data_IF_444673540700
#
_entry.id   IF_444673540700
#
_cell.length_a   1.000
_cell.length_b   1.000
_cell.length_c   1.000
_cell.angle_alpha   90.00
_cell.angle_beta   90.00
_cell.angle_gamma   90.00
#
_symmetry.space_group_name_H-M   'P 1'
#
loop_
_entity.id
_entity.type
_entity.pdbx_description
1 polymer ?
#
# COMPACT_ATOMS: atom_id res chain seq x y z
N UNK A 1 -22.79 11.56 -16.07
CA UNK A 1 -22.24 12.44 -14.55
C UNK A 1 -21.43 13.69 -14.71
N UNK A 2 -21.06 14.71 -14.34
CA UNK A 2 -20.30 15.78 -15.14
C UNK A 2 -18.90 15.48 -14.34
N UNK A 3 -18.78 15.13 -13.03
CA UNK A 3 -17.70 14.80 -12.28
C UNK A 3 -17.62 13.77 -11.59
N UNK A 4 -16.35 13.32 -11.17
CA UNK A 4 -16.15 12.04 -10.42
C UNK A 4 -15.34 12.65 -9.18
N UNK A 5 -15.28 11.77 -8.49
CA UNK A 5 -13.74 12.19 -7.26
C UNK A 5 -13.74 11.13 -6.75
N UNK A 6 -12.47 11.08 -6.84
CA UNK A 6 -11.47 9.78 -6.79
C UNK A 6 -11.02 9.85 -5.46
N UNK A 7 -11.06 8.85 -4.26
CA UNK A 7 -10.63 9.01 -3.02
C UNK A 7 -9.73 7.98 -2.84
N UNK A 8 -8.61 7.95 -3.13
CA UNK A 8 -7.33 6.96 -2.07
C UNK A 8 -7.43 6.62 -1.28
N UNK A 9 -6.90 5.74 -0.46
CA UNK A 9 -6.82 5.42 0.89
C UNK A 9 -5.18 4.57 0.63
N UNK A 10 -4.15 5.31 0.67
CA UNK A 10 -2.58 4.63 0.05
C UNK A 10 -2.59 3.65 1.50
N UNK A 11 -2.28 2.68 0.75
CA UNK A 11 -2.22 1.00 1.98
C UNK A 11 -2.99 0.36 1.95
N UNK A 12 -4.11 1.03 2.39
CA UNK A 12 -5.58 -0.06 3.07
C UNK A 12 -5.86 -1.23 2.16
N UNK A 13 -5.10 -1.99 2.13
CA UNK A 13 -5.18 -3.54 1.15
C UNK A 13 -6.79 -4.22 2.57
N UNK A 14 -7.43 -4.87 1.87
CA UNK A 14 -8.52 -5.71 2.26
C UNK A 14 -8.06 -7.53 1.89
N UNK A 15 -7.10 -7.99 1.96
CA UNK A 15 -6.88 -9.17 1.53
C UNK A 15 -5.94 -9.72 0.59
N UNK A 16 -4.87 -10.42 0.42
CA UNK A 16 -3.94 -10.71 -0.43
C UNK A 16 -4.51 -11.24 -1.58
N UNK A 17 -3.79 -10.52 -2.73
CA UNK A 17 -4.48 -10.67 -4.00
C UNK A 17 -3.98 -12.29 -4.20
N UNK A 18 -4.21 -12.90 -5.72
CA UNK A 18 -4.63 -14.37 -5.53
C UNK A 18 -3.04 -14.32 -5.97
N UNK A 19 -2.12 -13.84 -6.31
CA UNK A 19 -0.95 -13.87 -7.13
C UNK A 19 0.25 -13.62 -5.76
N UNK A 20 -0.10 -12.78 -4.63
CA UNK A 20 0.62 -12.17 -2.83
C UNK A 20 1.60 -13.38 -2.66
N UNK A 21 2.04 -14.59 -3.19
CA UNK A 21 2.74 -15.58 -2.74
C UNK A 21 3.96 -14.91 -3.71
N UNK A 22 4.26 -14.58 -4.60
CA UNK A 22 4.73 -13.81 -5.71
C UNK A 22 5.72 -12.84 -5.24
N UNK A 23 5.20 -11.92 -4.36
CA UNK A 23 6.07 -11.10 -3.58
C UNK A 23 6.20 -11.31 -2.20
N UNK A 24 6.26 -12.52 -1.92
CA UNK A 24 5.97 -13.03 0.11
C UNK A 24 5.25 -11.85 0.58
N UNK A 25 3.90 -11.92 -0.30
CA UNK A 25 2.66 -11.35 0.98
C UNK A 25 1.72 -12.44 1.22
N UNK A 26 2.52 -13.73 1.16
CA UNK A 26 1.01 -14.61 1.32
C UNK A 26 0.06 -14.46 2.87
N UNK A 27 -1.33 -14.25 2.81
CA UNK A 27 -1.57 -13.94 4.36
C UNK A 27 -1.78 -12.51 4.75
N UNK A 28 -1.07 -11.49 3.99
CA UNK A 28 -1.34 -10.46 3.85
C UNK A 28 -3.01 -10.06 4.09
N UNK A 29 -3.55 -8.73 4.73
CA UNK A 29 -4.47 -8.45 5.13
C UNK A 29 -4.68 -7.40 5.66
N UNK A 30 -4.11 -6.22 5.17
CA UNK A 30 -4.02 -4.83 6.08
C UNK A 30 -5.24 -4.48 6.87
N UNK A 31 -6.59 -4.27 5.96
CA UNK A 31 -7.85 -3.53 6.68
C UNK A 31 -8.47 -4.82 8.08
N UNK A 32 -8.06 -6.43 7.58
CA UNK A 32 -8.24 -7.79 8.43
C UNK A 32 -7.31 -7.52 9.80
N UNK A 33 -6.36 -7.45 9.18
CA UNK A 33 -5.41 -7.64 11.29
C UNK A 33 -5.75 -6.45 11.45
N UNK A 34 -5.43 -5.22 10.94
CA UNK A 34 -6.02 -3.55 11.84
C UNK A 34 -7.00 -3.80 12.67
N UNK A 35 -8.18 -4.63 12.16
CA UNK A 35 -9.59 -4.79 12.68
C UNK A 35 -9.56 -5.87 13.83
N UNK A 36 -8.55 -6.90 13.72
CA UNK A 36 -8.05 -8.32 15.00
C UNK A 36 -7.46 -7.19 15.55
N UNK A 37 -6.76 -6.35 15.66
CA UNK A 37 -5.72 -5.60 16.64
C UNK A 37 -6.59 -4.72 17.69
N UNK A 38 -7.56 -3.98 17.15
CA UNK A 38 -8.58 -3.32 17.62
C UNK A 38 -9.13 -3.71 18.30
N UNK A 39 -9.86 -5.24 17.44
CA UNK A 39 -10.77 -6.24 18.58
C UNK A 39 -10.19 -6.28 19.48
N UNK A 40 -9.02 -6.70 20.15
CA UNK A 40 -7.78 -7.43 21.03
C UNK A 40 -7.91 -6.60 21.84
N UNK A 41 -7.89 -4.99 21.48
CA UNK A 41 -7.53 -3.85 22.72
C UNK A 41 -6.05 -3.52 22.37
N UNK A 42 -5.35 -4.62 21.19
CA UNK A 42 -4.12 -3.78 20.95
C UNK A 42 -3.30 -2.65 20.53
N UNK A 43 -4.46 -2.16 19.80
CA UNK A 43 -4.08 -0.68 19.40
C UNK A 43 -5.19 0.78 20.06
N UNK A 44 -5.62 0.03 21.37
CA UNK A 44 -6.01 0.80 22.35
C UNK A 44 -5.31 1.97 22.99
N UNK A 45 -5.75 3.47 22.99
CA UNK A 45 -4.50 4.42 23.15
C UNK A 45 -5.95 5.30 24.19
N UNK A 46 -4.94 6.34 24.76
CA UNK A 46 -5.74 7.60 25.04
C UNK A 46 -6.76 8.09 24.49
N UNK A 47 -7.03 7.99 23.14
CA UNK A 47 -7.94 8.84 22.17
C UNK A 47 -9.16 7.58 21.72
N UNK A 48 -8.47 6.44 21.68
CA UNK A 48 -9.14 5.26 20.82
C UNK A 48 -9.47 3.93 22.09
N UNK A 49 -10.20 3.66 22.16
CA UNK A 49 -10.72 1.80 22.34
C UNK A 49 -11.76 0.89 21.67
N UNK A 50 -11.37 -0.50 21.66
CA UNK A 50 -11.90 -1.52 21.33
C UNK A 50 -12.00 -1.58 19.56
N UNK A 51 -13.00 -2.03 19.27
CA UNK A 51 -13.11 -2.47 17.41
C UNK A 51 -13.23 -1.18 16.40
N UNK A 52 -12.88 -1.80 15.32
CA UNK A 52 -12.27 -0.71 14.21
C UNK A 52 -13.58 -0.11 14.16
N UNK A 53 -14.03 1.47 14.20
CA UNK A 53 -15.15 2.26 14.37
C UNK A 53 -15.41 2.88 13.27
N UNK A 54 -15.97 2.62 12.05
CA UNK A 54 -15.71 3.15 10.52
C UNK A 54 -17.21 3.15 9.98
N UNK A 55 -18.14 3.77 10.77
CA UNK A 55 -19.76 2.99 10.61
C UNK A 55 -20.04 3.71 9.48
N UNK A 56 -19.03 4.59 8.31
CA UNK A 56 -19.32 5.92 7.01
C UNK A 56 -18.90 4.70 6.03
N UNK A 57 -18.16 4.27 6.15
CA UNK A 57 -17.26 3.34 5.49
C UNK A 57 -18.00 1.93 5.03
N UNK A 58 -18.21 1.15 6.71
CA UNK A 58 -19.29 0.13 6.71
C UNK A 58 -20.58 0.16 5.64
N UNK A 59 -21.30 1.55 6.26
CA UNK A 59 -22.37 1.46 4.88
C UNK A 59 -22.35 1.81 3.63
N UNK A 60 -21.34 2.24 3.51
CA UNK A 60 -20.52 2.36 1.53
C UNK A 60 -20.42 0.63 1.31
N UNK A 61 -20.20 -0.13 2.21
CA UNK A 61 -20.21 -2.14 1.81
C UNK A 61 -18.53 -1.97 2.23
N UNK A 62 -17.57 -1.31 2.84
CA UNK A 62 -16.66 -1.56 2.81
C UNK A 62 -16.13 -3.21 3.60
N UNK A 63 -17.10 -3.67 4.54
CA UNK A 63 -17.05 -5.13 4.80
C UNK A 63 -16.96 -5.85 3.93
N UNK A 64 -18.62 -5.72 3.43
CA UNK A 64 -18.66 -7.13 1.75
C UNK A 64 -17.26 -7.16 0.91
N UNK A 65 -16.77 -5.55 0.83
CA UNK A 65 -15.59 -5.83 -0.21
C UNK A 65 -14.53 -6.97 0.60
N UNK A 66 -14.42 -6.56 2.15
CA UNK A 66 -13.45 -7.56 2.31
C UNK A 66 -14.05 -8.73 2.87
N UNK A 67 -15.14 -9.12 2.91
CA UNK A 67 -15.54 -10.73 2.54
C UNK A 67 -15.63 -11.39 1.09
N UNK A 68 -15.68 -10.42 0.16
CA UNK A 68 -15.53 -10.85 -1.21
C UNK A 68 -14.08 -10.78 -1.70
N UNK A 69 -13.39 -10.31 -0.82
CA UNK A 69 -11.88 -10.40 -1.27
C UNK A 69 -10.92 -11.39 -0.98
N UNK A 70 -11.23 -11.64 0.55
CA UNK A 70 -10.46 -12.78 2.00
C UNK A 70 -11.72 -13.85 1.80
N UNK A 71 -12.93 -13.76 1.82
CA UNK A 71 -13.81 -14.69 2.48
C UNK A 71 -13.91 -14.17 3.86
N UNK A 72 -13.76 -13.27 4.28
CA UNK A 72 -13.27 -12.76 5.79
C UNK A 72 -14.46 -12.00 6.19
N UNK A 73 -15.46 -11.31 6.90
CA UNK A 73 -16.07 -10.52 7.44
C UNK A 73 -14.72 -10.26 8.46
N UNK A 74 -14.14 -8.83 8.81
CA UNK A 74 -13.47 -8.50 9.76
C UNK A 74 -14.17 -8.23 10.72
N UNK A 75 -13.82 -8.02 12.32
CA UNK A 75 -14.03 -7.54 13.40
C UNK A 75 -14.25 -6.19 12.96
N UNK A 76 -15.76 -5.73 13.81
CA UNK A 76 -16.11 -4.25 13.93
C UNK A 76 -16.78 -3.62 12.45
N UNK A 77 -16.41 -4.36 11.44
CA UNK A 77 -16.80 -4.00 9.85
C UNK A 77 -18.49 -4.81 9.23
N UNK A 78 -18.99 -5.33 10.44
CA UNK A 78 -20.03 -5.75 10.38
C UNK A 78 -21.19 -4.37 10.32
N UNK A 79 -22.07 -5.18 9.56
CA UNK A 79 -23.57 -3.70 9.23
C UNK A 79 -24.09 -3.97 7.52
N UNK A 80 -24.94 -3.07 7.76
CA UNK A 80 -25.65 -3.39 6.63
C UNK A 80 -25.18 -2.09 5.62
N UNK A 81 -25.23 -2.17 4.44
CA UNK A 81 -25.21 -1.31 3.19
C UNK A 81 -25.98 0.03 3.31
N UNK A 82 -26.30 1.17 3.08
CA UNK A 82 -26.98 1.95 3.04
C UNK A 82 -26.95 3.04 2.07
N UNK A 83 -28.33 3.31 1.57
CA UNK A 83 -28.43 4.35 0.20
C UNK A 83 -27.69 3.85 -0.75
N UNK A 84 -27.69 4.23 -1.76
CA UNK A 84 -26.96 4.06 -3.13
C UNK A 84 -25.84 3.78 -3.23
N UNK A 85 -25.44 2.75 -2.70
CA UNK A 85 -23.96 2.33 -2.67
C UNK A 85 -23.45 1.36 -3.67
N UNK A 86 -22.63 1.09 -4.15
CA UNK A 86 -21.62 -0.37 -4.83
C UNK A 86 -20.56 -0.17 -4.22
N UNK A 87 -19.97 -1.57 -3.98
CA UNK A 87 -18.84 -2.12 -3.51
C UNK A 87 -18.15 -3.13 -4.81
N UNK A 88 -17.02 -3.42 -4.08
CA UNK A 88 -16.16 -4.71 -4.79
C UNK A 88 -15.19 -4.82 -4.65
N UNK A 89 -14.06 -5.39 -5.21
CA UNK A 89 -12.55 -5.63 -4.92
C UNK A 89 -12.40 -5.90 -6.17
N UNK A 90 -10.70 -5.19 -6.48
CA UNK A 90 -9.82 -5.34 -7.69
C UNK A 90 -8.57 -5.99 -6.98
N UNK A 91 -8.43 -6.47 -8.21
CA UNK A 91 -6.88 -7.59 -8.28
C UNK A 91 -5.59 -6.59 -9.49
N UNK A 92 -4.69 -5.85 -8.68
CA UNK A 92 -3.66 -5.28 -9.28
C UNK A 92 -2.92 -6.30 -10.32
N UNK A 93 -2.90 -5.84 -11.56
CA UNK A 93 -2.25 -6.31 -13.13
C UNK A 93 -1.00 -6.35 -12.83
N UNK A 94 -0.81 -4.56 -12.71
CA UNK A 94 0.84 -4.39 -12.28
C UNK A 94 1.82 -5.32 -12.05
N UNK A 95 3.03 -5.35 -12.42
CA UNK A 95 4.03 -6.51 -11.55
C UNK A 95 4.79 -5.70 -10.57
N UNK A 96 4.00 -4.76 -10.15
CA UNK A 96 5.08 -3.77 -9.04
C UNK A 96 3.76 -3.30 -7.70
N UNK A 97 4.26 -3.31 -7.00
CA UNK A 97 3.38 -3.06 -5.53
C UNK A 97 3.80 -2.04 -4.77
N UNK A 98 4.19 -0.78 -5.97
CA UNK A 98 4.45 0.44 -5.68
C UNK A 98 3.52 1.35 -5.58
N UNK A 99 3.91 2.41 -4.81
CA UNK A 99 2.55 3.49 -5.15
C UNK A 99 2.66 3.77 -6.35
N UNK A 100 3.43 4.28 -7.29
CA UNK A 100 3.35 4.77 -8.31
C UNK A 100 2.81 3.78 -9.51
N UNK A 101 2.99 2.27 -9.75
CA UNK A 101 2.33 1.58 -10.40
C UNK A 101 1.09 1.36 -10.02
N UNK A 102 0.40 1.28 -8.40
CA UNK A 102 -0.74 1.25 -8.23
C UNK A 102 -1.92 2.87 -8.85
N UNK A 103 -1.35 3.97 -8.58
CA UNK A 103 -1.64 5.09 -8.83
C UNK A 103 -2.02 5.58 -10.45
N UNK A 104 -0.79 4.67 -11.35
CA UNK A 104 -1.04 4.40 -12.75
C UNK A 104 -2.14 3.69 -13.57
N UNK A 105 -2.19 2.36 -12.65
CA UNK A 105 -3.31 1.35 -13.12
C UNK A 105 -4.75 2.01 -12.76
N UNK A 106 -4.76 2.73 -11.91
CA UNK A 106 -6.38 3.14 -11.38
C UNK A 106 -6.57 4.46 -12.44
N UNK A 107 -5.77 5.18 -12.89
CA UNK A 107 -5.77 5.73 -14.34
C UNK A 107 -5.76 5.20 -15.77
N UNK A 108 -6.03 3.58 -15.73
CA UNK A 108 -6.22 3.03 -17.33
C UNK A 108 -4.47 2.97 -17.91
N UNK A 109 -3.70 3.05 -17.03
CA UNK A 109 -1.98 2.69 -17.21
C UNK A 109 -1.58 1.88 -16.28
N UNK A 110 -1.70 0.54 -16.82
CA UNK A 110 -0.85 -0.27 -16.55
C UNK A 110 0.80 -0.90 -16.61
N UNK A 111 1.84 -1.61 -15.65
CA UNK A 111 2.59 -1.62 -15.43
C UNK A 111 3.12 -2.73 -15.58
N UNK A 112 3.67 -2.94 -17.01
CA UNK A 112 3.86 -4.36 -16.92
C UNK A 112 5.15 -4.89 -16.62
N UNK A 113 5.81 -3.99 -16.30
CA UNK A 113 7.70 -4.20 -15.61
C UNK A 113 7.74 -4.03 -14.30
N UNK A 114 9.12 -4.79 -13.64
CA UNK A 114 9.11 -4.50 -12.74
C UNK A 114 10.33 -2.88 -12.44
N UNK A 115 9.98 -2.06 -11.64
CA UNK A 115 10.96 -0.93 -10.97
C UNK A 115 11.98 -1.90 -10.97
N UNK A 116 13.14 -1.30 -10.92
CA UNK A 116 14.55 -1.11 -10.16
C UNK A 116 14.37 -0.90 -9.01
N UNK A 117 14.96 -1.41 -7.70
CA UNK A 117 14.95 -0.69 -6.34
C UNK A 117 16.71 -1.24 -6.34
N UNK A 118 16.64 -0.19 -5.41
CA UNK A 118 18.04 -0.16 -4.68
C UNK A 118 18.59 -0.86 -3.50
N UNK A 119 19.43 -1.95 -3.35
CA UNK A 119 19.75 -2.81 -2.40
C UNK A 119 19.94 -1.82 -0.97
N UNK A 120 19.39 -2.42 0.37
CA UNK A 120 20.42 -1.72 1.48
C UNK A 120 21.30 -2.09 1.89
N UNK A 121 22.24 -1.84 1.14
CA UNK A 121 23.55 -2.50 1.00
C UNK A 121 24.87 -0.93 1.21
N UNK A 122 26.01 -0.75 1.52
CA UNK A 122 26.58 0.16 1.36
C UNK A 122 27.61 -0.51 0.38
N UNK A 123 28.18 -0.30 -0.38
CA UNK A 123 27.61 0.63 -1.40
C UNK A 123 25.99 0.58 -1.96
N UNK A 124 25.17 0.75 -1.50
CA UNK A 124 23.88 1.12 -2.21
C UNK A 124 23.63 0.92 -3.52
N UNK A 125 24.17 1.78 -4.21
CA UNK A 125 24.32 1.95 -6.15
C UNK A 125 25.07 1.27 -6.59
N UNK A 126 24.94 0.56 -7.87
CA UNK A 126 25.81 -0.09 -8.52
C UNK A 126 27.04 1.14 -9.46
N UNK A 127 28.25 0.49 -9.35
CA UNK A 127 29.36 0.93 -9.61
C UNK A 127 29.45 1.85 -10.69
N UNK A 128 29.40 1.07 -11.65
CA UNK A 128 29.25 1.59 -13.17
C UNK A 128 27.94 2.94 -13.29
N UNK A 129 26.73 3.02 -12.57
CA UNK A 129 26.14 3.71 -12.66
C UNK A 129 26.79 5.28 -11.70
N UNK A 130 27.56 4.92 -11.07
CA UNK A 130 28.03 6.06 -10.70
C UNK A 130 29.25 6.64 -10.71
N UNK A 131 29.81 5.85 -11.95
CA UNK A 131 30.94 5.79 -12.98
C UNK A 131 30.41 7.23 -13.80
N UNK A 132 29.58 6.12 -14.44
CA UNK A 132 29.06 7.04 -15.41
C UNK A 132 27.96 8.78 -14.67
N UNK A 133 27.74 8.50 -13.48
CA UNK A 133 27.08 10.23 -13.12
C UNK A 133 28.24 11.05 -12.54
N UNK A 134 29.45 10.44 -12.51
CA UNK A 134 30.72 11.01 -11.78
C UNK A 134 31.51 11.26 -13.30
N UNK A 135 31.51 10.70 -13.92
CA UNK A 135 31.50 11.29 -15.43
C UNK A 135 31.26 12.43 -16.01
N UNK A 136 29.72 12.12 -16.36
CA UNK A 136 29.04 13.65 -16.78
C UNK A 136 28.89 14.34 -16.41
N UNK A 137 29.03 14.18 -15.01
CA UNK A 137 28.83 15.79 -14.09
C UNK A 137 30.49 16.16 -13.73
N UNK A 138 31.43 15.82 -14.39
CA UNK A 138 32.55 16.08 -14.11
C UNK A 138 32.82 16.30 -11.95
N UNK A 139 32.83 15.23 -11.45
CA UNK A 139 32.29 14.96 -10.30
C UNK A 139 33.56 14.05 -9.58
N UNK A 140 34.22 14.45 -8.80
CA UNK A 140 35.33 13.53 -8.14
C UNK A 140 34.83 11.91 -7.43
N UNK A 141 33.42 11.86 -7.26
CA UNK A 141 32.97 11.00 -6.65
C UNK A 141 31.80 11.47 -6.15
N UNK A 142 30.75 10.67 -5.00
CA UNK A 142 29.59 10.76 -4.78
C UNK A 142 29.93 10.64 -3.32
N UNK A 143 28.68 11.23 -2.03
CA UNK A 143 28.57 10.90 -0.99
C UNK A 143 27.68 10.62 -0.20
N UNK A 144 27.49 9.59 0.62
CA UNK A 144 26.13 9.10 1.31
C UNK A 144 25.46 7.66 0.54
N UNK A 145 26.57 6.84 -0.37
CA UNK A 145 25.83 6.05 -1.33
C UNK A 145 25.34 5.03 -0.30
N UNK A 146 24.19 4.91 0.48
CA UNK A 146 23.59 3.76 1.24
C UNK A 146 22.41 4.30 1.05
N UNK A 147 21.33 3.75 1.95
CA UNK A 147 20.05 4.38 2.66
C UNK A 147 20.27 5.10 3.62
N UNK A 148 19.18 5.94 4.18
CA UNK A 148 18.89 6.99 5.12
C UNK A 148 17.99 8.03 5.10
N UNK A 149 17.08 8.59 6.04
CA UNK A 149 16.70 9.29 6.26
C UNK A 149 17.26 10.74 5.34
N UNK A 150 16.51 11.56 4.99
CA UNK A 150 17.02 12.96 4.73
C UNK A 150 17.90 13.85 5.39
N UNK A 151 17.22 13.78 6.86
CA UNK A 151 17.61 14.49 7.83
C UNK A 151 18.66 13.76 8.75
N UNK A 152 19.53 12.47 8.62
CA UNK A 152 20.41 11.94 9.38
C UNK A 152 21.08 11.90 7.82
N UNK A 153 21.13 11.83 6.55
CA UNK A 153 22.15 11.78 5.70
C UNK A 153 23.01 13.17 5.58
N UNK A 154 22.36 14.54 6.17
CA UNK A 154 22.62 15.82 6.28
C UNK A 154 23.38 16.07 7.54
N UNK A 155 22.94 15.54 8.26
CA UNK A 155 23.19 15.62 9.82
C UNK A 155 24.99 14.77 10.55
#
# INVERSE_FOLDING_TARGET
>A
MPRALILVLDSVGIGAAPDAAQYGDAGADTLGHIADACAKGEADTATRSGPLHIPELVARGIGQACRMSSGRLPPGLEGEISGPAQFGCATEVSKGKDTPSGHWEIAGVPVPFAWGYFPQTTPCFPADLIDALCSDGDLPGILGNRHASGTQIIA
#
